data_IF_475662109315
#
_entry.id   IF_475662109315
#
_cell.length_a   1.000
_cell.length_b   1.000
_cell.length_c   1.000
_cell.angle_alpha   90.00
_cell.angle_beta   90.00
_cell.angle_gamma   90.00
#
_symmetry.space_group_name_H-M   'P 1'
#
loop_
_entity.id
_entity.type
_entity.pdbx_description
1 polymer ?
#
# COMPACT_ATOMS: atom_id res chain seq x y z
N UNK A 1 -14.16 -1.96 -13.33
CA UNK A 1 -13.74 -3.60 -13.78
C UNK A 1 -12.90 -2.87 -14.94
N UNK A 2 -11.56 -2.98 -14.65
CA UNK A 2 -10.29 -2.79 -15.35
C UNK A 2 -10.49 -4.32 -16.07
N UNK A 3 -10.23 -4.57 -17.25
CA UNK A 3 -10.13 -5.63 -17.74
C UNK A 3 -9.29 -5.41 -18.77
N UNK A 4 -7.52 -5.35 -18.21
CA UNK A 4 -6.71 -5.35 -19.32
C UNK A 4 -5.84 -6.71 -18.55
N UNK A 5 -6.28 -7.43 -20.21
CA UNK A 5 -5.95 -9.48 -20.69
C UNK A 5 -4.40 -9.08 -20.74
N UNK A 6 -3.69 -7.75 -19.85
CA UNK A 6 -1.96 -8.19 -19.58
C UNK A 6 -2.13 -8.74 -18.73
N UNK A 7 -1.43 -9.89 -19.09
CA UNK A 7 -0.76 -10.65 -17.67
C UNK A 7 -0.07 -9.83 -16.92
N UNK A 8 -0.70 -10.23 -15.72
CA UNK A 8 -0.26 -9.25 -14.39
C UNK A 8 1.82 -9.82 -14.71
N UNK A 9 2.27 -9.07 -14.13
CA UNK A 9 3.41 -9.30 -13.54
C UNK A 9 4.20 -10.42 -12.76
N UNK A 10 5.23 -11.76 -13.69
CA UNK A 10 5.25 -12.85 -12.49
C UNK A 10 6.36 -12.14 -11.33
N UNK A 11 6.43 -11.01 -11.24
CA UNK A 11 7.58 -10.37 -10.39
C UNK A 11 7.01 -8.96 -9.42
N UNK A 12 6.93 -8.74 -8.33
CA UNK A 12 7.13 -7.66 -7.29
C UNK A 12 8.18 -7.01 -6.92
N UNK A 13 8.43 -5.90 -6.65
CA UNK A 13 8.85 -5.55 -5.90
C UNK A 13 8.24 -4.58 -4.98
N UNK A 14 8.50 -4.44 -3.19
CA UNK A 14 8.22 -3.58 -2.35
C UNK A 14 9.32 -2.74 -2.34
N UNK A 15 9.36 -0.98 -2.12
CA UNK A 15 10.35 -0.47 -1.66
C UNK A 15 9.58 0.37 -0.63
N UNK A 16 9.88 -0.21 0.94
CA UNK A 16 9.69 0.58 2.07
C UNK A 16 10.73 1.17 2.66
N UNK A 17 10.16 2.17 3.64
CA UNK A 17 11.51 2.86 4.29
C UNK A 17 12.06 2.16 4.77
N UNK A 18 12.16 1.05 5.65
CA UNK A 18 13.29 0.20 5.82
C UNK A 18 13.70 -0.65 5.46
N UNK A 19 13.10 -1.10 4.24
CA UNK A 19 13.46 -2.48 3.51
C UNK A 19 13.09 -2.21 2.55
N UNK A 20 13.56 -3.61 1.59
CA UNK A 20 13.05 -3.99 -0.18
C UNK A 20 12.36 -5.51 0.46
N UNK A 21 11.56 -5.44 -0.79
CA UNK A 21 10.76 -6.93 -0.62
C UNK A 21 10.79 -7.50 -2.11
N UNK A 22 11.04 -8.67 -2.33
CA UNK A 22 10.73 -9.26 -3.52
C UNK A 22 10.13 -10.46 -3.57
N UNK A 23 8.81 -10.30 -4.91
CA UNK A 23 8.11 -11.68 -5.06
C UNK A 23 8.18 -12.17 -6.11
N UNK A 24 8.37 -13.81 -6.21
CA UNK A 24 8.08 -14.20 -7.87
C UNK A 24 6.76 -14.75 -7.57
N UNK A 25 6.00 -15.37 -8.11
CA UNK A 25 5.15 -16.06 -8.79
C UNK A 25 5.73 -17.05 -9.68
N UNK A 26 5.83 -18.68 -9.47
CA UNK A 26 5.67 -19.49 -10.40
C UNK A 26 4.47 -20.49 -10.41
N UNK A 27 5.08 -21.60 -11.08
CA UNK A 27 3.46 -22.50 -10.76
C UNK A 27 4.50 -24.03 -11.19
N UNK A 28 3.75 -24.77 -9.94
CA UNK A 28 3.87 -26.19 -9.74
C UNK A 28 3.66 -26.89 -11.50
N UNK A 29 4.08 -28.09 -10.92
CA UNK A 29 3.62 -29.19 -12.79
C UNK A 29 2.41 -29.05 -12.93
N UNK A 30 1.46 -28.89 -11.38
CA UNK A 30 -0.12 -29.13 -11.09
C UNK A 30 -0.66 -27.51 -11.49
N UNK A 31 -0.17 -27.05 -12.04
CA UNK A 31 -0.70 -25.50 -12.24
C UNK A 31 -0.54 -24.44 -10.91
N UNK A 32 0.13 -25.13 -10.22
CA UNK A 32 -0.77 -24.32 -8.49
C UNK A 32 0.33 -23.44 -8.54
N UNK A 33 0.00 -22.12 -7.77
CA UNK A 33 1.08 -20.86 -8.46
C UNK A 33 1.84 -20.90 -6.71
N UNK A 34 2.61 -21.24 -6.66
CA UNK A 34 4.32 -21.22 -5.81
C UNK A 34 5.02 -19.50 -5.76
N UNK A 35 5.13 -19.13 -4.86
CA UNK A 35 5.23 -17.78 -4.07
C UNK A 35 6.72 -18.06 -3.82
N UNK A 36 7.63 -17.11 -4.05
CA UNK A 36 9.21 -17.36 -3.23
C UNK A 36 9.25 -15.71 -2.83
N UNK A 37 9.71 -15.23 -1.84
CA UNK A 37 9.78 -13.77 -1.65
C UNK A 37 11.17 -13.65 -0.68
N UNK A 38 12.10 -12.68 -0.53
CA UNK A 38 13.24 -12.21 -0.10
C UNK A 38 13.07 -10.85 0.47
N UNK A 39 13.45 -10.82 1.59
CA UNK A 39 13.59 -9.21 2.20
C UNK A 39 14.68 -8.55 2.37
N UNK A 40 15.16 -7.91 2.05
CA UNK A 40 16.98 -6.97 2.18
C UNK A 40 16.41 -5.51 3.16
N UNK A 41 17.06 -5.37 4.27
CA UNK A 41 17.06 -4.21 4.59
C UNK A 41 17.70 -2.99 4.10
N UNK A 42 17.29 -1.94 3.95
CA UNK A 42 17.50 -0.81 3.77
C UNK A 42 18.41 -0.06 4.63
N UNK A 43 19.78 0.27 4.45
CA UNK A 43 20.62 1.40 5.13
C UNK A 43 19.59 2.50 5.16
N UNK A 44 19.98 3.07 6.24
CA UNK A 44 19.37 4.24 6.74
C UNK A 44 20.19 5.41 5.88
N UNK A 45 18.90 6.84 5.63
CA UNK A 45 19.51 7.66 5.18
C UNK A 45 19.00 7.31 3.06
N UNK A 46 18.97 6.40 3.06
CA UNK A 46 18.76 5.69 1.47
C UNK A 46 17.34 7.04 1.28
N UNK A 47 16.34 6.25 1.83
CA UNK A 47 14.71 7.02 1.25
C UNK A 47 14.21 7.76 2.34
N UNK A 48 13.38 8.67 1.80
CA UNK A 48 12.96 9.59 2.71
C UNK A 48 11.43 10.09 2.17
N UNK A 49 10.24 9.61 2.99
CA UNK A 49 9.05 9.35 2.51
C UNK A 49 8.53 10.75 2.13
N UNK A 50 8.17 11.25 1.37
CA UNK A 50 7.33 12.54 1.24
C UNK A 50 6.20 12.23 -0.16
N UNK A 51 5.47 12.82 -0.36
CA UNK A 51 4.22 12.92 -1.77
C UNK A 51 4.78 14.04 -2.58
N UNK A 52 5.47 14.80 -2.05
CA UNK A 52 5.96 16.21 -2.88
C UNK A 52 7.49 16.61 -3.17
N UNK A 53 8.04 15.41 -2.13
CA UNK A 53 9.73 15.79 -2.67
C UNK A 53 10.41 14.54 -3.04
N UNK A 54 11.63 15.24 -3.16
CA UNK A 54 12.85 13.81 -3.19
C UNK A 54 12.48 12.58 -2.48
N UNK A 55 12.45 11.66 -2.35
CA UNK A 55 12.25 10.00 -2.01
C UNK A 55 13.43 9.68 -1.99
N UNK A 56 14.22 9.25 -2.72
CA UNK A 56 15.15 8.72 -3.32
C UNK A 56 16.75 9.38 -3.06
N UNK A 57 17.27 9.53 -2.13
CA UNK A 57 18.59 10.28 -1.77
C UNK A 57 19.44 9.78 -2.65
N UNK A 58 20.01 8.63 -2.50
CA UNK A 58 20.96 8.02 -2.81
C UNK A 58 21.07 7.05 -4.15
N UNK A 59 20.52 7.28 -5.94
CA UNK A 59 19.80 6.67 -6.31
C UNK A 59 20.92 5.37 -6.53
N UNK A 60 22.18 5.40 -7.04
CA UNK A 60 23.18 4.42 -7.43
C UNK A 60 23.27 3.59 -5.79
N UNK A 61 23.07 4.24 -4.67
CA UNK A 61 23.31 2.62 -3.68
C UNK A 61 21.67 2.00 -3.71
N UNK A 62 20.50 2.51 -3.66
CA UNK A 62 19.49 1.97 -4.12
C UNK A 62 19.04 0.96 -4.95
N UNK A 63 20.08 1.52 -6.41
CA UNK A 63 19.80 0.66 -7.34
C UNK A 63 20.76 -0.75 -7.36
N UNK A 64 21.89 -0.57 -6.38
CA UNK A 64 22.35 -1.64 -6.02
C UNK A 64 21.81 -2.59 -4.88
N UNK A 65 20.87 -2.19 -4.16
CA UNK A 65 20.81 -3.06 -3.14
C UNK A 65 19.20 -3.38 -3.88
N UNK A 66 18.56 -2.80 -4.87
CA UNK A 66 17.56 -3.61 -5.70
C UNK A 66 18.48 -4.89 -6.42
N UNK A 67 19.31 -4.20 -7.50
CA UNK A 67 20.02 -5.65 -7.72
C UNK A 67 20.40 -6.95 -6.98
N UNK A 68 20.71 -6.40 -5.65
CA UNK A 68 21.42 -7.59 -5.21
C UNK A 68 20.16 -8.31 -4.33
N UNK A 69 19.10 -7.74 -4.16
CA UNK A 69 18.03 -8.51 -3.89
C UNK A 69 17.49 -9.06 -5.14
N UNK A 70 17.57 -8.95 -6.25
CA UNK A 70 16.35 -9.42 -7.60
C UNK A 70 17.03 -10.36 -8.16
N UNK A 71 18.60 -10.27 -8.02
CA UNK A 71 19.63 -11.15 -8.85
C UNK A 71 19.76 -10.75 -10.24
N UNK A 72 19.82 -9.30 -10.48
CA UNK A 72 19.55 -9.01 -11.52
C UNK A 72 21.10 -8.04 -11.83
N UNK A 73 22.03 -8.18 -11.05
CA UNK A 73 23.29 -7.76 -10.82
C UNK A 73 24.26 -8.74 -12.06
N UNK A 74 25.45 -8.37 -12.21
CA UNK A 74 26.75 -9.29 -13.08
C UNK A 74 26.94 -10.44 -11.55
N UNK A 75 26.59 -11.58 -12.75
CA UNK A 75 26.77 -12.91 -12.16
C UNK A 75 28.07 -13.14 -11.68
N UNK A 76 28.47 -13.20 -10.31
CA UNK A 76 30.09 -13.15 -9.26
C UNK A 76 30.32 -14.86 -9.81
N UNK A 77 29.60 -15.61 -10.26
CA UNK A 77 29.64 -17.06 -10.52
C UNK A 77 30.95 -16.90 -12.04
N UNK A 78 32.08 -17.35 -11.60
CA UNK A 78 33.35 -18.30 -11.93
C UNK A 78 33.32 -18.40 -13.47
N UNK A 79 34.27 -17.73 -13.95
CA UNK A 79 34.95 -17.76 -15.37
C UNK A 79 34.76 -17.95 -16.77
N UNK A 80 33.03 -17.64 -16.92
CA UNK A 80 32.97 -17.43 -18.18
C UNK A 80 32.32 -16.03 -18.56
N UNK A 81 32.51 -15.16 -19.26
CA UNK A 81 32.36 -13.93 -19.91
C UNK A 81 31.23 -14.31 -21.07
N UNK A 82 30.74 -15.33 -20.58
CA UNK A 82 28.59 -15.02 -21.76
C UNK A 82 28.73 -13.85 -21.72
N UNK A 83 28.78 -12.65 -22.64
CA UNK A 83 28.67 -11.31 -23.00
C UNK A 83 26.98 -11.17 -23.06
N UNK A 84 26.22 -11.70 -22.31
CA UNK A 84 24.44 -12.10 -22.58
C UNK A 84 24.45 -11.02 -21.12
N UNK A 85 23.69 -9.69 -21.51
CA UNK A 85 23.22 -8.70 -20.77
C UNK A 85 21.67 -8.93 -19.98
N UNK A 86 21.61 -9.55 -18.65
CA UNK A 86 20.15 -9.92 -18.20
C UNK A 86 19.18 -9.62 -19.18
N UNK A 87 18.52 -10.13 -19.38
CA UNK A 87 16.78 -9.93 -19.66
C UNK A 87 16.54 -8.89 -19.10
N UNK A 88 15.56 -7.73 -18.92
CA UNK A 88 14.66 -6.71 -18.04
C UNK A 88 13.87 -7.58 -17.65
N UNK A 89 13.36 -7.88 -16.05
CA UNK A 89 11.90 -8.19 -16.06
C UNK A 89 11.15 -7.22 -15.71
N UNK A 90 9.84 -7.98 -16.23
CA UNK A 90 8.85 -6.79 -15.95
C UNK A 90 8.18 -7.21 -14.77
N UNK A 91 7.82 -5.96 -13.76
CA UNK A 91 7.96 -6.45 -12.30
C UNK A 91 6.46 -5.11 -12.12
N UNK A 92 5.68 -5.42 -11.03
CA UNK A 92 4.78 -4.41 -10.34
C UNK A 92 5.87 -3.89 -9.00
N UNK A 93 5.86 -3.07 -9.01
CA UNK A 93 6.67 -1.82 -8.32
C UNK A 93 5.48 -1.62 -7.07
N UNK A 94 5.81 -1.67 -5.78
CA UNK A 94 5.17 -1.70 -4.72
C UNK A 94 5.24 -0.34 -4.07
N UNK A 95 5.00 1.37 -3.62
CA UNK A 95 5.55 2.07 -3.28
C UNK A 95 4.68 2.29 -1.56
N UNK A 96 5.69 2.83 -0.84
CA UNK A 96 5.37 3.15 0.64
C UNK A 96 4.06 4.25 0.55
N UNK A 97 3.39 4.33 0.97
CA UNK A 97 1.91 4.64 1.34
C UNK A 97 2.12 6.27 1.36
N UNK A 98 3.19 6.86 2.18
CA UNK A 98 3.81 7.84 2.07
C UNK A 98 4.45 8.79 1.46
N UNK A 99 4.85 7.82 -0.04
CA UNK A 99 4.68 9.02 -1.24
C UNK A 99 4.14 8.99 -2.15
N UNK A 100 2.64 8.73 -1.74
CA UNK A 100 1.37 9.83 -2.96
C UNK A 100 0.22 9.96 -1.56
N UNK A 101 -0.25 10.84 -2.17
CA UNK A 101 -1.61 11.21 -1.34
C UNK A 101 -2.78 10.65 -1.65
N UNK A 102 -3.59 10.22 -0.82
CA UNK A 102 -4.85 9.13 -0.85
C UNK A 102 -6.55 10.25 -0.51
N UNK A 103 -6.90 10.66 -0.91
CA UNK A 103 -8.31 11.65 -0.53
C UNK A 103 -9.11 10.38 -0.99
N UNK A 104 -10.75 10.49 -0.28
CA UNK A 104 -12.09 10.50 -0.53
C UNK A 104 -12.74 11.97 -0.82
N UNK A 105 -13.76 11.52 -2.02
CA UNK A 105 -14.06 13.08 -2.86
C UNK A 105 -15.77 12.72 -2.27
N UNK A 106 -16.36 13.20 -1.99
CA UNK A 106 -18.12 13.23 -2.12
C UNK A 106 -18.68 14.19 -3.23
N UNK A 107 -19.34 13.92 -4.49
CA UNK A 107 -19.47 14.64 -5.66
C UNK A 107 -20.99 14.14 -5.75
N UNK A 108 -21.68 15.55 -5.57
CA UNK A 108 -23.05 15.51 -5.47
C UNK A 108 -23.78 14.81 -7.73
N UNK A 109 -22.71 14.99 -8.79
CA UNK A 109 -22.66 14.61 -9.53
C UNK A 109 -21.61 14.10 -10.58
N UNK A 110 -21.46 13.02 -11.10
CA UNK A 110 -20.43 12.59 -11.47
C UNK A 110 -20.52 12.55 -13.45
N UNK A 111 -19.58 12.83 -14.21
CA UNK A 111 -19.95 13.13 -15.95
C UNK A 111 -19.68 11.95 -15.92
N UNK A 112 -20.56 10.80 -17.09
CA UNK A 112 -20.16 10.07 -18.02
C UNK A 112 -19.13 9.58 -18.54
N UNK A 113 -18.62 10.59 -19.10
CA UNK A 113 -17.45 11.09 -19.60
C UNK A 113 -16.20 10.71 -18.96
N UNK A 114 -15.35 9.50 -19.05
CA UNK A 114 -14.02 9.12 -18.29
C UNK A 114 -13.51 10.92 -17.79
N UNK A 115 -13.20 11.43 -19.09
CA UNK A 115 -12.61 12.28 -19.22
C UNK A 115 -12.54 13.96 -18.20
N UNK A 116 -14.13 14.25 -18.52
CA UNK A 116 -15.05 15.21 -17.60
C UNK A 116 -14.89 14.44 -16.09
N UNK A 117 -15.08 13.51 -15.83
CA UNK A 117 -14.80 12.64 -14.52
C UNK A 117 -13.58 13.09 -14.18
N UNK A 118 -12.43 12.89 -14.96
CA UNK A 118 -11.18 13.34 -14.47
C UNK A 118 -10.93 15.15 -13.66
N UNK A 119 -11.62 15.53 -15.21
CA UNK A 119 -11.37 16.95 -14.80
C UNK A 119 -12.57 17.42 -13.28
N UNK A 120 -13.39 16.64 -13.62
CA UNK A 120 -14.04 17.46 -12.30
C UNK A 120 -13.35 16.68 -11.01
N UNK A 121 -12.91 15.72 -10.63
CA UNK A 121 -12.22 15.06 -9.32
C UNK A 121 -11.07 15.60 -8.94
N UNK A 122 -10.06 15.98 -9.80
CA UNK A 122 -9.22 17.39 -10.29
C UNK A 122 -9.20 18.55 -9.69
N UNK A 123 -10.20 18.97 -10.47
CA UNK A 123 -10.95 20.33 -9.93
C UNK A 123 -11.24 20.24 -8.17
N UNK A 124 -12.12 19.48 -7.93
CA UNK A 124 -12.53 19.21 -6.32
C UNK A 124 -11.29 18.90 -5.58
N UNK A 125 -10.22 18.08 -6.04
CA UNK A 125 -9.08 18.04 -5.19
C UNK A 125 -8.01 19.63 -4.97
N UNK A 126 -8.07 20.17 -6.14
CA UNK A 126 -7.76 21.39 -5.76
C UNK A 126 -8.38 22.27 -5.15
N UNK A 127 -9.86 22.22 -4.96
CA UNK A 127 -10.48 23.05 -4.18
C UNK A 127 -9.97 22.50 -2.75
N UNK A 128 -9.89 21.17 -2.21
CA UNK A 128 -9.82 20.83 -0.54
C UNK A 128 -8.20 21.05 -0.69
N UNK A 129 -7.43 21.69 -1.27
CA UNK A 129 -6.36 22.64 -0.84
C UNK A 129 -5.20 21.42 -0.39
N UNK A 130 -5.53 19.79 -1.03
CA UNK A 130 -4.67 18.90 -0.07
C UNK A 130 -3.06 18.59 -0.90
N UNK A 131 -2.76 19.45 -2.15
CA UNK A 131 -2.09 18.80 -2.88
C UNK A 131 -1.88 19.87 -4.28
N UNK A 132 -0.64 20.85 -4.70
CA UNK A 132 -0.41 21.06 -5.86
C UNK A 132 -0.87 19.92 -6.87
N UNK A 133 -1.78 20.24 -7.74
CA UNK A 133 -1.59 19.05 -8.74
C UNK A 133 -1.06 19.56 -9.96
N UNK A 134 0.29 20.71 -9.89
CA UNK A 134 0.88 20.86 -11.26
C UNK A 134 1.97 19.59 -11.51
N UNK A 135 2.03 18.96 -12.24
CA UNK A 135 3.04 17.82 -12.42
C UNK A 135 2.57 16.28 -11.38
N UNK A 136 1.25 16.46 -11.28
CA UNK A 136 0.78 15.19 -10.43
C UNK A 136 -0.13 14.38 -11.70
N UNK A 137 -0.08 13.23 -11.32
CA UNK A 137 -0.34 11.96 -12.12
C UNK A 137 -1.97 11.75 -10.89
N UNK A 138 -2.94 11.71 -11.34
CA UNK A 138 -4.51 11.13 -10.04
C UNK A 138 -4.90 10.31 -11.14
N UNK A 139 -5.21 9.36 -10.06
CA UNK A 139 -6.08 7.86 -10.34
C UNK A 139 -7.01 8.33 -9.88
N UNK A 140 -8.25 7.86 -10.28
CA UNK A 140 -9.64 7.83 -9.53
C UNK A 140 -10.57 6.66 -9.48
N UNK A 141 -11.26 6.38 -8.73
CA UNK A 141 -12.34 4.98 -8.48
C UNK A 141 -13.37 5.61 -8.02
N UNK A 142 -14.66 5.55 -8.33
CA UNK A 142 -15.79 5.26 -8.45
C UNK A 142 -16.09 4.44 -7.42
N UNK A 143 -16.31 4.57 -6.00
CA UNK A 143 -16.52 3.56 -4.95
C UNK A 143 -18.19 2.86 -4.70
N UNK A 144 -18.65 4.15 -4.44
CA UNK A 144 -20.26 3.88 -4.44
C UNK A 144 -20.86 4.83 -5.49
N UNK A 145 -21.81 3.95 -6.28
CA UNK A 145 -23.13 4.89 -7.00
C UNK A 145 -23.87 4.90 -6.93
N UNK A 146 -24.55 6.27 -6.55
CA UNK A 146 -25.94 6.27 -5.66
C UNK A 146 -27.29 5.95 -6.88
N UNK A 147 -27.14 5.94 -8.13
CA UNK A 147 -27.52 5.21 -9.04
C UNK A 147 -28.41 3.36 -9.20
N UNK A 148 -27.78 2.95 -8.13
CA UNK A 148 -27.82 1.40 -8.00
C UNK A 148 -28.72 1.55 -6.23
N UNK A 149 -29.03 2.64 -6.10
CA UNK A 149 -29.69 2.62 -4.87
C UNK A 149 -31.09 3.95 -4.62
N UNK A 150 -30.39 4.33 -5.96
CA UNK A 150 -31.62 6.03 -6.03
C UNK A 150 -31.09 7.10 -5.47
N UNK A 151 -30.35 7.20 -4.66
CA UNK A 151 -30.25 8.29 -3.58
C UNK A 151 -28.84 8.70 -3.44
N UNK A 152 -28.15 9.92 -3.13
CA UNK A 152 -27.61 9.81 -2.24
C UNK A 152 -25.55 10.23 -3.36
N UNK A 153 -24.83 11.14 -2.56
CA UNK A 153 -23.99 11.58 -3.39
C UNK A 153 -22.72 10.38 -4.02
N UNK A 154 -22.09 10.57 -5.05
CA UNK A 154 -20.81 9.61 -5.42
C UNK A 154 -19.62 9.44 -4.27
N UNK A 155 -19.17 8.41 -3.97
CA UNK A 155 -18.20 8.39 -3.12
C UNK A 155 -17.07 8.03 -4.21
N UNK A 156 -15.92 9.12 -4.55
CA UNK A 156 -14.84 8.39 -5.63
C UNK A 156 -13.40 8.76 -4.52
N UNK A 157 -12.68 7.84 -4.84
CA UNK A 157 -11.08 7.24 -3.96
C UNK A 157 -10.40 7.80 -5.26
N UNK A 158 -9.35 8.38 -4.57
CA UNK A 158 -8.50 8.89 -5.23
C UNK A 158 -7.03 8.96 -5.01
N UNK A 159 -6.08 8.86 -5.83
CA UNK A 159 -4.77 8.39 -5.58
C UNK A 159 -4.01 9.61 -6.39
N UNK A 160 -3.16 10.37 -6.04
CA UNK A 160 -2.43 11.56 -6.23
C UNK A 160 -0.56 11.15 -6.00
N UNK A 161 0.00 10.96 -6.98
CA UNK A 161 1.72 11.14 -7.30
C UNK A 161 2.17 12.32 -8.16
N UNK A 162 3.39 12.65 -7.33
CA UNK A 162 3.51 13.91 -8.28
C UNK A 162 4.57 12.91 -9.44
N UNK A 163 4.36 13.15 -10.53
CA UNK A 163 5.48 13.14 -11.68
C UNK A 163 7.21 12.63 -11.70
N UNK A 164 7.45 13.48 -10.57
CA UNK A 164 9.00 13.72 -10.27
C UNK A 164 8.95 12.57 -9.17
N UNK A 165 8.14 12.44 -7.72
CA UNK A 165 8.45 11.28 -7.10
C UNK A 165 8.09 10.00 -8.31
N UNK A 166 7.43 9.56 -9.16
CA UNK A 166 6.84 8.37 -9.29
C UNK A 166 8.33 8.33 -10.34
N UNK A 167 8.99 9.06 -11.07
CA UNK A 167 9.94 9.17 -12.16
C UNK A 167 11.14 8.54 -10.93
N UNK A 168 11.45 9.24 -9.95
CA UNK A 168 12.41 8.26 -9.25
C UNK A 168 12.56 6.63 -8.66
N UNK A 169 11.28 6.23 -8.51
CA UNK A 169 11.24 4.82 -8.25
C UNK A 169 11.12 3.69 -9.50
N UNK A 170 10.60 4.61 -10.47
CA UNK A 170 10.85 4.19 -12.16
C UNK A 170 12.52 3.62 -13.03
N UNK A 171 13.03 5.15 -12.50
CA UNK A 171 14.04 5.34 -12.74
C UNK A 171 15.25 4.08 -12.32
N UNK A 172 14.93 4.09 -10.93
CA UNK A 172 16.23 3.35 -9.70
C UNK A 172 15.43 1.53 -10.62
N UNK A 173 14.60 1.28 -10.46
CA UNK A 173 14.13 -0.07 -10.76
C UNK A 173 15.00 -0.15 -11.99
N UNK A 174 14.52 0.62 -13.45
CA UNK A 174 14.99 0.41 -14.87
C UNK A 174 16.88 0.36 -14.73
N UNK A 175 17.15 1.37 -13.93
CA UNK A 175 18.66 0.97 -13.69
C UNK A 175 19.06 -0.18 -13.11
N UNK A 176 18.08 -0.69 -12.60
CA UNK A 176 18.42 -2.06 -11.79
C UNK A 176 18.15 -3.23 -12.78
N UNK A 177 17.55 -3.18 -13.91
CA UNK A 177 16.99 -4.11 -14.93
C UNK A 177 15.50 -4.87 -14.81
N UNK A 178 14.77 -3.87 -14.15
CA UNK A 178 13.55 -3.90 -13.42
C UNK A 178 12.83 -3.51 -14.74
N UNK A 179 11.49 -3.92 -15.67
CA UNK A 179 10.92 -2.76 -16.06
C UNK A 179 9.21 -2.21 -15.22
N UNK A 180 9.02 -1.62 -14.75
CA UNK A 180 8.03 -1.41 -13.63
C UNK A 180 6.66 -1.31 -14.57
N UNK A 181 5.91 -2.08 -14.83
CA UNK A 181 5.02 -2.39 -15.91
C UNK A 181 3.61 -1.97 -14.97
N UNK A 182 3.85 -2.17 -13.90
CA UNK A 182 2.35 -1.75 -13.04
C UNK A 182 2.96 -1.17 -11.94
N UNK A 183 2.64 -0.19 -11.33
CA UNK A 183 2.87 0.51 -10.15
C UNK A 183 1.66 0.68 -9.35
N UNK A 184 1.74 0.25 -8.04
CA UNK A 184 0.79 0.34 -6.51
C UNK A 184 1.01 0.86 -5.54
N UNK A 185 0.65 0.84 -4.55
CA UNK A 185 0.55 1.22 -3.37
C UNK A 185 0.42 0.30 -2.54
N UNK A 186 1.23 0.47 -1.17
CA UNK A 186 1.69 -0.98 -0.18
C UNK A 186 -0.06 -1.55 0.37
N UNK A 187 -0.57 0.03 1.32
CA UNK A 187 -1.88 -0.60 2.07
C UNK A 187 -2.96 -1.04 0.78
N UNK A 188 -2.92 -0.24 -0.61
CA UNK A 188 -4.02 -0.75 -1.41
C UNK A 188 -3.97 -1.99 -1.89
N UNK A 189 -2.88 -2.54 -2.06
CA UNK A 189 -1.95 -3.92 -2.31
C UNK A 189 -3.05 -4.99 -1.04
N UNK A 190 -2.08 -4.70 0.12
CA UNK A 190 -3.25 -5.58 1.20
C UNK A 190 -4.99 -5.28 1.38
N UNK A 191 -4.86 -4.28 1.42
CA UNK A 191 -6.70 -3.42 1.12
C UNK A 191 -7.48 -4.98 0.39
N UNK A 192 -6.80 -4.72 -1.10
CA UNK A 192 -7.33 -5.87 -1.97
C UNK A 192 -6.90 -7.39 -1.74
N UNK A 193 -6.03 -7.52 -0.84
CA UNK A 193 -5.79 -8.89 -0.48
C UNK A 193 -6.98 -9.36 0.11
N UNK A 194 -7.10 -8.60 1.19
CA UNK A 194 -7.80 -9.16 2.47
C UNK A 194 -9.40 -9.00 1.82
N UNK A 195 -9.96 -7.99 0.92
CA UNK A 195 -10.62 -7.98 0.52
C UNK A 195 -11.33 -9.06 -0.01
N UNK A 196 -10.03 -9.91 -1.11
CA UNK A 196 -10.63 -10.65 -1.80
C UNK A 196 -11.14 -12.40 -0.70
N UNK A 197 -10.86 -12.19 0.11
CA UNK A 197 -10.97 -13.27 1.36
C UNK A 197 -12.16 -13.26 1.90
N UNK A 198 -12.77 -14.68 2.16
CA UNK A 198 -13.94 -14.76 2.56
C UNK A 198 -14.56 -13.71 3.80
N UNK A 199 -13.53 -13.82 4.65
CA UNK A 199 -14.05 -12.72 5.94
C UNK A 199 -13.96 -11.61 4.56
N UNK A 200 -12.99 -10.42 4.27
CA UNK A 200 -13.60 -9.61 3.11
C UNK A 200 -15.11 -9.51 3.32
N UNK A 201 -15.59 -10.42 2.25
CA UNK A 201 -17.02 -10.50 1.70
C UNK A 201 -18.00 -10.28 2.72
N UNK A 202 -18.18 -11.09 3.75
CA UNK A 202 -18.76 -10.96 5.05
C UNK A 202 -18.76 -9.55 5.40
N UNK A 203 -17.85 -8.86 5.92
CA UNK A 203 -17.78 -7.66 6.45
C UNK A 203 -18.36 -6.57 5.77
N UNK A 204 -18.19 -6.29 4.45
CA UNK A 204 -18.50 -5.71 3.14
C UNK A 204 -19.52 -4.82 3.81
N UNK A 205 -20.63 -5.22 4.54
CA UNK A 205 -21.99 -4.52 5.43
C UNK A 205 -21.68 -3.82 6.45
N UNK A 206 -20.28 -3.93 7.34
CA UNK A 206 -19.79 -3.62 8.90
C UNK A 206 -19.31 -2.12 8.86
N UNK A 207 -19.43 -1.65 9.98
CA UNK A 207 -18.64 -0.48 10.07
C UNK A 207 -16.82 -1.16 10.13
N UNK A 208 -16.07 -0.85 9.80
CA UNK A 208 -14.71 -0.94 10.22
C UNK A 208 -13.42 0.05 10.25
N UNK A 209 -12.83 -0.34 10.83
CA UNK A 209 -11.16 0.21 10.84
C UNK A 209 -10.81 -0.41 10.01
N UNK A 210 -9.84 -0.23 8.70
CA UNK A 210 -8.68 -0.48 8.24
C UNK A 210 -7.05 -0.08 8.26
N UNK A 211 -6.42 -0.83 9.02
CA UNK A 211 -5.07 0.08 9.50
C UNK A 211 -3.88 -0.43 9.09
N UNK A 212 -3.32 -0.26 8.34
CA UNK A 212 -1.63 -0.29 7.76
C UNK A 212 -0.23 0.50 8.70
N UNK A 213 0.17 -0.23 9.90
CA UNK A 213 1.08 0.62 10.12
C UNK A 213 2.33 0.11 10.17
N UNK A 214 3.38 0.36 9.16
CA UNK A 214 4.49 -0.36 8.52
C UNK A 214 5.34 0.81 7.80
N UNK A 215 6.49 0.61 8.01
CA UNK A 215 7.21 1.78 6.88
C UNK A 215 7.19 2.94 7.77
N UNK A 216 7.71 3.04 9.26
CA UNK A 216 7.62 4.45 10.08
C UNK A 216 6.42 5.36 9.83
N UNK A 217 5.34 5.15 8.88
CA UNK A 217 3.87 5.57 9.23
C UNK A 217 2.74 4.77 9.53
N UNK A 218 1.88 5.45 9.05
CA UNK A 218 0.04 5.02 8.95
C UNK A 218 -0.15 5.01 7.96
N UNK A 219 -1.65 4.17 7.79
CA UNK A 219 -2.72 4.72 6.31
C UNK A 219 -3.87 3.89 7.35
N UNK A 220 -4.95 4.52 7.58
CA UNK A 220 -5.85 4.35 7.88
C UNK A 220 -6.90 4.54 6.91
N UNK A 221 -7.91 3.43 6.68
CA UNK A 221 -8.95 3.35 6.27
C UNK A 221 -10.28 3.55 6.62
N UNK A 222 -10.98 4.57 7.17
CA UNK A 222 -13.13 4.31 7.91
C UNK A 222 -13.59 4.02 6.61
N UNK A 223 -14.68 2.58 6.78
CA UNK A 223 -15.52 1.95 6.18
C UNK A 223 -16.94 2.03 6.72
N UNK A 224 -18.01 2.96 6.51
CA UNK A 224 -19.23 2.47 7.17
C UNK A 224 -20.23 1.69 6.07
N UNK A 225 -20.79 0.67 5.90
CA UNK A 225 -21.53 0.01 5.80
C UNK A 225 -21.01 -0.83 4.27
N UNK A 226 -19.62 -1.03 4.62
CA UNK A 226 -18.53 -1.20 3.01
C UNK A 226 -18.55 -0.40 2.69
N UNK A 227 -18.43 1.09 2.51
CA UNK A 227 -18.18 2.29 1.57
C UNK A 227 -17.24 2.48 2.22
N UNK A 228 -15.82 2.89 1.50
CA UNK A 228 -15.07 3.65 2.46
C UNK A 228 -15.55 5.34 2.24
N UNK A 229 -15.17 5.33 3.37
CA UNK A 229 -15.81 7.08 3.80
C UNK A 229 -14.73 7.95 4.20
N UNK A 230 -13.39 7.70 4.38
CA UNK A 230 -12.47 8.25 5.21
C UNK A 230 -11.04 7.42 4.93
N UNK A 231 -10.08 8.21 4.29
CA UNK A 231 -8.73 7.61 4.40
C UNK A 231 -7.96 8.81 4.95
N UNK A 232 -6.17 8.12 5.54
CA UNK A 232 -5.84 9.51 6.22
C UNK A 232 -4.27 8.62 6.27
N UNK A 233 -3.17 9.39 6.20
CA UNK A 233 -2.01 8.57 6.24
C UNK A 233 -0.93 9.71 6.84
N UNK A 234 -0.21 9.53 7.32
CA UNK A 234 0.51 10.06 7.98
C UNK A 234 2.02 9.47 8.59
N UNK A 235 3.22 9.91 8.49
CA UNK A 235 4.37 9.75 8.80
C UNK A 235 4.28 9.75 10.36
N UNK A 236 4.92 8.19 11.22
CA UNK A 236 4.95 8.64 12.44
C UNK A 236 6.11 9.53 12.93
N UNK A 237 6.38 10.50 13.67
CA UNK A 237 7.68 11.31 13.87
C UNK A 237 8.43 10.47 14.87
N UNK A 238 9.40 10.53 14.88
CA UNK A 238 10.39 9.49 15.67
C UNK A 238 10.74 8.41 14.54
N UNK A 239 10.19 7.72 13.99
CA UNK A 239 11.16 6.43 13.23
C UNK A 239 12.38 6.71 12.66
N UNK A 240 12.72 8.11 12.13
CA UNK A 240 13.88 8.28 11.58
C UNK A 240 15.09 8.77 12.63
N UNK A 241 14.47 9.01 14.06
CA UNK A 241 15.90 9.01 14.93
C UNK A 241 15.58 7.64 15.92
N UNK A 242 14.94 6.59 16.02
CA UNK A 242 14.51 5.56 16.95
C UNK A 242 15.10 4.32 16.25
N UNK A 243 16.18 4.07 15.78
CA UNK A 243 17.72 3.12 15.06
C UNK A 243 18.07 2.55 16.72
N UNK A 244 17.75 2.45 18.08
CA UNK A 244 18.52 2.47 18.98
C UNK A 244 17.58 2.13 20.32
N UNK A 245 16.62 2.75 20.27
CA UNK A 245 15.60 2.82 21.98
C UNK A 245 14.56 1.98 21.57
N UNK A 246 14.69 0.68 22.55
CA UNK A 246 13.22 -0.18 22.92
C UNK A 246 12.25 0.68 22.95
N UNK A 247 10.53 0.24 22.82
CA UNK A 247 9.46 0.42 22.83
C UNK A 247 9.05 2.12 22.66
N UNK A 248 8.88 2.85 21.59
CA UNK A 248 8.37 3.80 21.73
C UNK A 248 6.43 3.86 21.96
N UNK A 249 6.13 3.54 23.08
CA UNK A 249 5.04 3.95 23.75
C UNK A 249 4.30 4.78 22.85
N UNK A 250 4.66 5.99 23.34
CA UNK A 250 4.25 7.45 22.72
C UNK A 250 3.78 7.07 21.22
N UNK A 251 4.42 6.27 20.31
CA UNK A 251 4.51 6.09 18.71
C UNK A 251 3.19 5.72 18.46
N UNK A 252 2.85 4.22 19.35
CA UNK A 252 1.57 3.28 19.94
C UNK A 252 0.37 4.46 20.24
N UNK A 253 0.40 4.52 21.06
CA UNK A 253 -0.72 5.74 21.10
C UNK A 253 -1.06 6.72 20.49
N UNK A 254 -0.13 7.67 20.02
CA UNK A 254 -0.48 8.65 18.80
C UNK A 254 -0.69 8.04 17.59
N UNK A 255 -1.05 6.83 17.28
CA UNK A 255 -1.74 6.02 16.51
C UNK A 255 -3.04 6.13 16.64
N UNK A 256 -2.84 5.05 17.67
CA UNK A 256 -4.68 4.72 18.50
C UNK A 256 -5.30 6.58 18.13
N UNK A 257 -4.54 7.33 19.00
CA UNK A 257 -5.48 8.63 19.25
C UNK A 257 -5.49 9.10 18.04
N UNK A 258 -4.47 9.48 16.39
CA UNK A 258 -4.70 9.73 15.18
C UNK A 258 -6.18 8.67 14.68
N UNK A 259 -6.35 7.85 14.70
CA UNK A 259 -7.45 6.95 13.97
C UNK A 259 -8.41 7.13 15.19
N UNK A 260 -8.95 7.44 16.29
CA UNK A 260 -9.85 7.72 17.30
C UNK A 260 -10.37 9.20 16.42
N UNK A 261 -9.49 10.29 16.52
CA UNK A 261 -9.64 11.45 15.88
C UNK A 261 -10.37 11.21 14.39
N UNK A 262 -9.98 10.37 14.04
CA UNK A 262 -10.37 10.27 12.27
C UNK A 262 -11.92 9.66 12.26
N UNK A 263 -11.83 9.11 13.20
CA UNK A 263 -13.31 8.18 13.40
C UNK A 263 -14.03 9.25 13.85
N UNK A 264 -13.87 9.92 14.93
CA UNK A 264 -14.58 10.86 15.61
C UNK A 264 -14.82 12.35 14.39
N UNK A 265 -13.90 12.56 13.56
CA UNK A 265 -14.44 13.24 12.10
C UNK A 265 -15.40 12.81 10.92
N UNK A 266 -15.56 11.44 11.14
CA UNK A 266 -15.70 10.63 10.56
C UNK A 266 -17.05 11.02 10.83
N UNK A 267 -17.71 10.52 12.32
CA UNK A 267 -19.12 10.44 13.03
C UNK A 267 -19.85 11.83 12.78
N UNK A 268 -19.06 13.25 12.62
CA UNK A 268 -19.56 14.54 12.81
C UNK A 268 -20.51 14.41 11.32
N UNK A 269 -20.13 13.77 10.55
CA UNK A 269 -20.63 13.60 8.90
C UNK A 269 -21.20 12.58 8.59
N UNK A 270 -21.05 11.60 9.43
CA UNK A 270 -22.10 10.09 8.31
C UNK A 270 -22.58 9.92 10.22
N UNK A 271 -23.76 9.47 9.66
CA UNK A 271 -24.85 9.07 10.63
C UNK A 271 -24.79 7.69 10.99
N UNK A 272 -24.35 7.47 12.40
CA UNK A 272 -24.89 6.12 12.84
C UNK A 272 -23.63 5.06 12.67
N UNK A 273 -22.71 6.09 12.24
CA UNK A 273 -21.18 5.35 12.16
C UNK A 273 -20.26 5.10 13.66
N UNK A 274 -20.28 3.62 13.41
CA UNK A 274 -20.21 2.56 14.64
C UNK A 274 -18.81 1.70 14.21
N UNK A 275 -17.92 1.99 15.03
CA UNK A 275 -16.55 1.45 14.56
C UNK A 275 -16.70 0.32 15.41
N UNK A 276 -17.18 -0.96 14.78
CA UNK A 276 -16.84 -2.20 15.92
C UNK A 276 -15.64 -3.26 15.49
N UNK A 277 -14.92 -2.87 15.00
CA UNK A 277 -13.60 -4.02 14.56
C UNK A 277 -12.66 -2.90 13.78
N UNK A 278 -11.70 -3.48 14.04
CA UNK A 278 -10.21 -2.72 13.59
C UNK A 278 -9.45 -3.81 12.80
N UNK A 279 -8.97 -3.91 11.60
CA UNK A 279 -8.40 -4.84 10.31
C UNK A 279 -6.79 -4.05 10.43
N UNK A 280 -5.61 -4.67 11.17
CA UNK A 280 -4.65 -4.60 11.38
C UNK A 280 -3.71 -4.97 10.63
N UNK A 281 -2.96 -4.40 9.88
CA UNK A 281 -1.38 -4.87 9.28
C UNK A 281 -0.77 -3.81 10.05
N UNK A 282 0.41 -4.57 10.73
CA UNK A 282 1.57 -3.44 11.72
C UNK A 282 3.01 -4.24 11.94
N UNK A 283 3.87 -3.89 12.00
CA UNK A 283 4.97 -4.59 12.06
C UNK A 283 4.76 -5.14 12.87
N UNK A 284 5.87 -6.33 13.02
CA UNK A 284 5.88 -7.66 14.55
C UNK A 284 6.16 -6.89 15.52
N UNK A 285 6.82 -5.88 15.71
CA UNK A 285 7.14 -5.13 17.08
C UNK A 285 5.90 -4.49 17.89
N UNK A 286 5.07 -3.72 16.57
CA UNK A 286 4.40 -2.66 17.19
C UNK A 286 2.68 -3.64 17.50
N UNK A 287 2.51 -4.28 16.42
CA UNK A 287 1.15 -5.66 16.40
C UNK A 287 0.70 -5.79 17.64
N UNK A 288 1.37 -6.35 19.01
CA UNK A 288 1.02 -6.71 19.94
C UNK A 288 0.22 -5.64 21.19
N UNK A 289 0.92 -4.25 20.91
CA UNK A 289 0.78 -2.90 21.70
C UNK A 289 -0.71 -2.36 20.84
N UNK A 290 -0.21 -2.01 19.75
CA UNK A 290 -1.37 -1.48 19.01
C UNK A 290 -2.78 -2.40 19.06
N UNK A 291 -2.79 -3.66 18.96
CA UNK A 291 -3.96 -4.23 19.11
C UNK A 291 -4.20 -4.07 20.57
N UNK A 292 -3.70 -4.01 21.41
CA UNK A 292 -4.45 -4.18 23.10
C UNK A 292 -4.86 -2.74 23.24
N UNK A 293 -4.26 -1.54 22.62
CA UNK A 293 -4.58 -0.22 23.05
C UNK A 293 -5.95 -0.21 22.01
N UNK A 294 -6.05 -0.94 20.92
CA UNK A 294 -7.22 -0.28 20.41
C UNK A 294 -8.66 -1.00 20.70
N UNK A 295 -7.78 -2.61 21.71
CA UNK A 295 -9.14 -3.04 21.86
C UNK A 295 -9.57 -2.94 23.77
N UNK A 296 -9.08 -2.07 24.20
CA UNK A 296 -8.50 -1.34 25.82
C UNK A 296 -9.29 -0.15 25.36
N UNK A 297 -8.94 0.60 24.54
CA UNK A 297 -9.00 2.22 24.27
C UNK A 297 -10.26 2.49 23.92
N UNK A 298 -10.81 1.65 22.22
CA UNK A 298 -12.05 1.74 21.64
C UNK A 298 -13.11 0.78 21.64
N UNK A 299 -12.83 -0.82 23.12
CA UNK A 299 -13.87 -1.39 23.32
C UNK A 299 -13.73 -1.93 21.93
N UNK A 300 -12.98 -2.59 20.72
CA UNK A 300 -13.41 -2.76 19.51
C UNK A 300 -12.38 -4.29 19.23
N UNK A 301 -13.09 -5.00 18.25
CA UNK A 301 -12.35 -6.32 18.41
C UNK A 301 -10.90 -5.77 16.98
N UNK A 302 -10.11 -6.46 17.33
CA UNK A 302 -9.12 -6.13 16.06
C UNK A 302 -8.76 -7.98 15.85
N UNK A 303 -8.78 -7.85 14.20
CA UNK A 303 -8.37 -8.87 13.39
C UNK A 303 -6.84 -8.65 12.74
N UNK A 304 -5.93 -9.27 13.11
CA UNK A 304 -4.86 -9.03 12.53
C UNK A 304 -4.38 -9.68 11.39
N UNK A 305 -3.98 -9.16 10.05
CA UNK A 305 -3.21 -9.23 8.59
C UNK A 305 -2.20 -10.14 9.31
N UNK A 306 -1.78 -11.29 8.90
CA UNK A 306 -0.70 -11.86 8.76
C UNK A 306 -0.32 -12.63 7.98
N UNK A 307 1.17 -13.98 7.80
CA UNK A 307 1.41 -14.35 7.05
C UNK A 307 0.10 -16.20 6.80
N UNK A 308 -0.33 -15.67 8.38
CA UNK A 308 -1.44 -17.21 8.27
C UNK A 308 -3.13 -16.26 7.78
N UNK A 309 -2.85 -15.30 7.56
CA UNK A 309 -4.55 -15.02 6.59
C UNK A 309 -4.40 -15.18 5.23
N UNK A 310 -2.85 -14.59 4.79
CA UNK A 310 -2.34 -15.15 3.43
C UNK A 310 -2.64 -16.70 3.13
N UNK A 311 -1.49 -17.29 4.24
CA UNK A 311 -1.96 -18.79 3.60
C UNK A 311 -3.20 -19.23 3.46
N UNK A 312 -4.20 -19.25 4.50
CA UNK A 312 -5.79 -19.60 4.01
C UNK A 312 -6.60 -19.11 3.43
N UNK A 313 -5.92 -18.14 2.57
CA UNK A 313 -6.76 -17.10 1.33
C UNK A 313 -5.61 -17.47 0.21
N UNK A 314 -4.50 -17.73 -0.40
CA UNK A 314 -3.72 -18.19 -1.10
C UNK A 314 -4.31 -19.58 -1.49
N UNK A 315 -4.54 -19.88 -2.98
CA UNK A 315 -4.45 -20.81 -3.60
C UNK A 315 -3.04 -21.80 -3.78
N UNK A 316 -1.70 -20.51 -3.10
CA UNK A 316 -0.50 -21.72 -3.50
C UNK A 316 -0.19 -21.33 -2.33
N UNK A 317 1.16 -21.90 -2.73
CA UNK A 317 2.31 -22.30 -1.79
C UNK A 317 3.26 -21.15 -1.37
N UNK A 318 3.19 -20.49 -0.19
CA UNK A 318 4.55 -19.18 -0.12
C UNK A 318 5.75 -19.95 0.58
N UNK A 319 6.69 -20.09 0.00
CA UNK A 319 8.06 -20.18 0.20
C UNK A 319 8.97 -19.52 1.24
N UNK A 320 9.22 -19.72 2.16
CA UNK A 320 9.62 -19.10 3.15
C UNK A 320 8.72 -18.33 4.31
N UNK A 321 8.97 -18.00 5.39
CA UNK A 321 8.71 -16.37 6.15
C UNK A 321 9.27 -15.49 6.93
N UNK A 322 8.92 -14.75 5.63
CA UNK A 322 9.66 -12.84 5.51
C UNK A 322 8.74 -12.53 6.19
N UNK A 323 9.18 -11.19 7.12
CA UNK A 323 8.27 -10.77 8.22
C UNK A 323 7.31 -9.84 6.99
N UNK A 324 6.12 -9.46 7.84
CA UNK A 324 5.25 -8.62 7.77
C UNK A 324 5.67 -7.97 6.39
N UNK A 325 6.44 -7.18 6.46
CA UNK A 325 6.95 -6.32 5.30
C UNK A 325 7.08 -6.99 3.91
N UNK A 326 6.99 -8.29 4.01
CA UNK A 326 6.99 -8.71 2.32
C UNK A 326 5.51 -9.01 1.97
N UNK A 327 4.57 -8.74 2.82
CA UNK A 327 3.15 -9.05 2.22
C UNK A 327 2.50 -8.03 0.75
N UNK A 328 3.07 -6.82 1.25
CA UNK A 328 2.30 -5.74 -0.10
C UNK A 328 3.39 -6.30 -0.80
N UNK A 329 4.72 -6.92 -1.44
CA UNK A 329 5.32 -7.89 -2.37
C UNK A 329 4.51 -8.73 -2.97
N UNK A 330 3.92 -9.80 -1.81
CA UNK A 330 3.31 -10.88 -2.37
C UNK A 330 2.28 -11.02 -2.53
N UNK A 331 1.05 -9.94 -2.03
CA UNK A 331 -0.41 -9.50 -2.58
C UNK A 331 0.11 -8.94 -4.27
N UNK A 332 1.55 -8.79 -4.66
CA UNK A 332 1.32 -7.53 -6.29
C UNK A 332 1.47 -8.91 -6.97
N UNK A 333 1.89 -9.88 -6.78
CA UNK A 333 1.98 -11.10 -7.59
C UNK A 333 0.91 -11.84 -7.67
N UNK A 334 -0.12 -11.63 -6.88
CA UNK A 334 -1.45 -12.25 -6.16
C UNK A 334 -2.95 -12.17 -7.22
#
# INVERSE_FOLDING_TARGET
MWNWIASRPRYCLKIGLRDLAWAEVSRDWRGRPRYRCAVSPLPEGLLRLSPLEQNILQPNDMEMQIRALTGTGPSQSSGVETGSRPVPRAATVVLPDLAVRLAVLTLQDLPWSSEERDAVVRWRLGQEQLLSLAGAKVFSQVMSDPSSSGEGPYTVFAVIVQETVLAQYESVCEAAGLIPQEVDVASLRLLNLWAKGEEGTQRLTSDYLWLNATDGGFTAFVFHRGNLVYVRSKLQVGAAQAAGLAQDRTGVDRIVQECADSIYACQQHTDELNISQVVLVADETLAPDLQKRFEKGLGVNVNLIDWDHLKKHSKGVVLGSPGISALPAVAGVM
#
